data_IF_641199116134
#
_entry.id   IF_641199116134
#
_cell.length_a   1.000
_cell.length_b   1.000
_cell.length_c   1.000
_cell.angle_alpha   90.00
_cell.angle_beta   90.00
_cell.angle_gamma   90.00
#
_symmetry.space_group_name_H-M   'P 1'
#
loop_
_entity.id
_entity.type
_entity.pdbx_description
1 polymer ?
#
# COMPACT_ATOMS: atom_id res chain seq x y z
N UNK A 1 -33.03 -30.61 13.59
CA UNK A 1 -31.90 -29.83 13.68
C UNK A 1 -32.09 -28.47 14.99
N UNK A 2 -31.59 -28.25 15.43
CA UNK A 2 -31.69 -26.60 15.91
C UNK A 2 -31.19 -25.81 15.16
N UNK A 3 -31.81 -24.22 15.40
CA UNK A 3 -30.79 -23.37 14.31
C UNK A 3 -29.91 -23.22 15.09
N UNK A 4 -29.60 -23.83 16.45
CA UNK A 4 -27.85 -23.77 16.85
C UNK A 4 -27.11 -24.47 16.13
N UNK A 5 -27.27 -25.94 15.74
CA UNK A 5 -26.67 -26.77 15.04
C UNK A 5 -25.98 -26.29 13.64
N UNK A 6 -27.22 -25.26 13.08
CA UNK A 6 -26.46 -25.25 11.35
C UNK A 6 -25.71 -23.85 11.78
N UNK A 7 -26.23 -23.10 12.85
CA UNK A 7 -24.82 -21.85 13.20
C UNK A 7 -23.76 -22.26 13.36
N UNK A 8 -23.21 -23.39 13.98
CA UNK A 8 -21.63 -24.04 14.33
C UNK A 8 -21.37 -24.71 13.34
N UNK A 9 -21.75 -25.25 12.28
CA UNK A 9 -21.06 -25.96 10.89
C UNK A 9 -21.02 -24.73 10.40
N UNK A 10 -21.55 -23.32 10.20
CA UNK A 10 -20.56 -21.92 9.13
C UNK A 10 -20.05 -21.55 10.25
N UNK A 11 -19.57 -21.48 11.39
CA UNK A 11 -18.85 -20.92 12.03
C UNK A 11 -17.51 -21.63 12.14
N UNK A 12 -17.68 -23.06 12.36
CA UNK A 12 -16.46 -24.29 12.16
C UNK A 12 -15.89 -23.78 10.80
N UNK A 13 -16.71 -23.91 9.58
CA UNK A 13 -16.14 -23.48 8.26
C UNK A 13 -15.53 -22.12 7.97
N UNK A 14 -15.67 -21.17 8.92
CA UNK A 14 -14.87 -19.67 8.90
C UNK A 14 -13.61 -19.86 9.65
N UNK A 15 -13.98 -20.70 10.71
CA UNK A 15 -12.67 -21.23 11.87
C UNK A 15 -11.65 -21.87 10.79
N UNK A 16 -12.07 -23.03 10.31
CA UNK A 16 -11.25 -23.72 9.23
C UNK A 16 -10.40 -22.67 8.01
N UNK A 17 -11.62 -21.46 7.30
CA UNK A 17 -10.77 -20.86 6.77
C UNK A 17 -9.77 -19.98 7.11
N UNK A 18 -9.65 -19.34 8.53
CA UNK A 18 -8.90 -18.71 8.87
C UNK A 18 -7.89 -19.28 9.53
N UNK A 19 -7.53 -20.38 9.58
CA UNK A 19 -6.19 -21.49 10.08
C UNK A 19 -5.46 -21.29 8.75
N UNK A 20 -6.80 -21.68 7.61
CA UNK A 20 -6.02 -22.31 6.33
C UNK A 20 -5.17 -21.04 5.33
N UNK A 21 -5.88 -19.85 5.65
CA UNK A 21 -5.32 -18.31 5.06
C UNK A 21 -3.47 -18.05 6.24
N UNK A 22 -4.38 -18.24 7.65
CA UNK A 22 -3.21 -17.95 8.34
C UNK A 22 -1.97 -19.13 7.93
N UNK A 23 -1.67 -20.30 7.66
CA UNK A 23 -1.04 -21.47 6.89
C UNK A 23 -0.40 -20.96 5.86
N UNK A 24 -1.58 -20.74 4.88
CA UNK A 24 -1.08 -19.96 3.23
C UNK A 24 -0.02 -18.76 3.45
N UNK A 25 -0.44 -17.90 4.27
CA UNK A 25 0.35 -16.61 4.62
C UNK A 25 1.78 -16.96 5.05
N UNK A 26 1.78 -18.07 5.92
CA UNK A 26 3.29 -18.15 6.43
C UNK A 26 3.20 -17.16 7.78
N UNK A 27 1.72 -16.78 8.79
CA UNK A 27 1.99 -16.08 9.44
C UNK A 27 2.04 -16.76 10.92
N UNK A 28 3.22 -16.35 11.66
CA UNK A 28 3.72 -16.92 12.88
C UNK A 28 3.34 -16.53 14.00
N UNK A 29 2.36 -17.25 14.60
CA UNK A 29 1.79 -17.12 16.71
C UNK A 29 1.04 -15.78 16.28
N UNK A 30 -0.26 -16.42 16.15
CA UNK A 30 -1.35 -15.61 15.56
C UNK A 30 -2.55 -16.32 16.90
N UNK A 31 -2.83 -15.72 18.00
CA UNK A 31 -3.36 -15.73 19.41
C UNK A 31 -4.63 -16.45 18.48
N UNK A 32 -5.43 -15.83 17.81
CA UNK A 32 -7.04 -16.11 17.48
C UNK A 32 -6.48 -17.99 16.79
N UNK A 33 -5.58 -18.02 15.75
CA UNK A 33 -5.54 -19.27 15.36
C UNK A 33 -5.01 -20.37 15.99
N UNK A 34 -4.38 -19.86 16.86
CA UNK A 34 -4.06 -20.65 18.53
C UNK A 34 -5.25 -21.18 19.30
N UNK A 35 -6.16 -20.26 19.73
CA UNK A 35 -7.72 -20.05 20.46
C UNK A 35 -8.34 -21.25 19.30
N UNK A 36 -8.53 -20.53 17.97
CA UNK A 36 -9.22 -21.81 17.47
C UNK A 36 -9.08 -23.30 17.52
N UNK A 37 -7.48 -23.79 17.07
CA UNK A 37 -7.33 -24.84 17.12
C UNK A 37 -7.82 -25.24 18.47
N UNK A 38 -7.40 -24.82 19.46
CA UNK A 38 -7.67 -25.45 20.69
C UNK A 38 -8.76 -25.75 21.43
N UNK A 39 -9.93 -24.58 20.85
CA UNK A 39 -11.25 -24.77 21.46
C UNK A 39 -12.48 -24.89 20.47
N UNK A 40 -12.24 -24.59 19.13
CA UNK A 40 -13.24 -24.26 18.32
C UNK A 40 -13.37 -25.84 17.16
N UNK A 41 -12.42 -26.25 17.01
CA UNK A 41 -11.83 -26.87 15.96
C UNK A 41 -12.01 -28.12 16.16
N UNK A 42 -12.82 -29.11 15.67
CA UNK A 42 -13.43 -30.86 15.62
C UNK A 42 -14.09 -30.86 16.71
N UNK A 43 -14.03 -31.86 17.71
CA UNK A 43 -14.88 -31.94 19.00
C UNK A 43 -14.09 -30.97 20.17
N UNK A 44 -13.79 -29.99 19.93
CA UNK A 44 -12.76 -29.19 21.38
C UNK A 44 -14.25 -27.91 21.21
N UNK A 45 -15.06 -28.09 20.32
CA UNK A 45 -16.27 -26.97 20.19
C UNK A 45 -17.42 -27.77 21.68
N UNK A 46 -17.38 -28.58 21.65
CA UNK A 46 -18.07 -29.47 22.40
C UNK A 46 -17.90 -28.85 23.83
N UNK A 47 -16.61 -28.67 24.06
CA UNK A 47 -15.81 -27.97 25.06
C UNK A 47 -16.19 -26.37 25.84
N UNK A 48 -16.72 -25.96 24.69
CA UNK A 48 -17.21 -24.11 24.69
C UNK A 48 -18.40 -24.25 25.90
N UNK A 49 -18.64 -25.00 27.37
CA UNK A 49 -19.67 -24.75 27.95
C UNK A 49 -20.41 -23.75 28.49
N UNK A 50 -19.77 -22.25 28.40
CA UNK A 50 -19.90 -21.09 29.10
C UNK A 50 -19.90 -19.68 28.32
N UNK A 51 -20.53 -19.24 28.36
CA UNK A 51 -20.70 -17.41 27.85
C UNK A 51 -19.15 -17.07 27.79
N UNK A 52 -18.71 -17.54 28.79
CA UNK A 52 -17.24 -16.51 29.75
C UNK A 52 -16.15 -17.33 28.31
N UNK A 53 -16.56 -18.31 27.74
CA UNK A 53 -15.50 -18.72 26.85
C UNK A 53 -15.36 -17.75 25.66
N UNK A 54 -16.96 -17.93 25.36
CA UNK A 54 -16.96 -17.15 23.92
C UNK A 54 -16.88 -15.85 24.02
N UNK A 55 -17.33 -14.78 25.54
CA UNK A 55 -16.72 -13.49 25.07
C UNK A 55 -15.21 -13.34 25.12
N UNK A 56 -13.96 -14.71 25.84
CA UNK A 56 -12.75 -14.68 25.60
C UNK A 56 -12.87 -14.41 24.09
N UNK A 57 -13.12 -15.48 23.42
CA UNK A 57 -13.29 -15.89 21.98
C UNK A 57 -13.93 -14.57 21.04
N UNK A 58 -14.14 -13.44 21.31
CA UNK A 58 -15.18 -12.35 21.41
C UNK A 58 -13.71 -11.14 21.38
N UNK A 59 -13.39 -11.12 22.59
CA UNK A 59 -12.48 -10.09 22.69
C UNK A 59 -10.69 -10.46 22.01
N UNK A 60 -10.76 -11.79 21.74
CA UNK A 60 -9.61 -12.12 20.59
C UNK A 60 -9.97 -11.95 19.42
N UNK A 61 -11.32 -11.90 18.79
CA UNK A 61 -11.43 -11.08 17.52
C UNK A 61 -10.84 -9.94 17.17
N UNK A 62 -12.04 -9.32 18.22
CA UNK A 62 -11.68 -7.88 18.00
C UNK A 62 -10.49 -7.28 18.13
N UNK A 63 -9.58 -7.66 19.37
CA UNK A 63 -7.94 -7.04 19.18
C UNK A 63 -7.44 -7.89 18.02
N UNK A 64 -8.20 -8.78 17.29
CA UNK A 64 -7.12 -9.51 15.85
C UNK A 64 -7.64 -8.36 14.98
N UNK A 65 -8.89 -8.24 14.86
CA UNK A 65 -9.70 -7.31 14.06
C UNK A 65 -8.78 -5.51 13.99
N UNK A 66 -8.71 -5.32 15.32
CA UNK A 66 -7.88 -3.77 15.73
C UNK A 66 -6.37 -4.14 15.00
N UNK A 67 -5.74 -4.79 15.13
CA UNK A 67 -4.71 -4.90 15.11
C UNK A 67 -4.43 -4.72 13.68
N UNK A 68 -4.83 -5.82 12.56
CA UNK A 68 -5.43 -5.65 11.31
C UNK A 68 -5.92 -4.31 10.76
N UNK A 69 -6.73 -3.72 11.37
CA UNK A 69 -6.92 -2.31 11.10
C UNK A 69 -5.99 -1.51 11.35
N UNK A 70 -5.24 -1.50 12.44
CA UNK A 70 -4.21 -0.40 12.22
C UNK A 70 -2.82 -0.63 11.24
N UNK A 71 -2.52 -2.42 10.94
CA UNK A 71 -1.37 -2.61 10.78
C UNK A 71 -1.25 -3.14 9.35
N UNK A 72 -2.63 -3.53 8.68
CA UNK A 72 -2.72 -3.83 7.28
C UNK A 72 -3.08 -2.72 6.63
N UNK A 73 -2.18 -2.11 5.76
CA UNK A 73 -2.17 -1.35 4.55
C UNK A 73 -2.49 -2.24 2.98
N UNK A 74 -3.89 -2.05 2.51
CA UNK A 74 -4.08 -2.58 1.46
C UNK A 74 -3.52 -1.35 0.67
N UNK A 75 -2.48 -2.38 -0.30
CA UNK A 75 -1.98 -1.24 -1.46
C UNK A 75 -3.13 -1.18 -2.46
N UNK A 76 -4.02 -0.17 -2.62
CA UNK A 76 -4.58 0.15 -3.35
C UNK A 76 -3.67 1.61 -4.29
N UNK A 77 -4.08 1.31 -5.95
CA UNK A 77 -3.38 1.84 -6.76
C UNK A 77 -4.65 3.13 -7.42
N UNK A 78 -3.93 4.28 -7.95
CA UNK A 78 -4.69 5.77 -7.98
C UNK A 78 -4.15 5.74 -9.44
N UNK A 79 -5.54 5.37 -10.82
CA UNK A 79 -5.08 5.91 -12.02
C UNK A 79 -5.34 6.65 -12.30
N UNK A 80 -4.95 7.84 -13.23
CA UNK A 80 -5.27 9.45 -13.55
C UNK A 80 -4.59 9.28 -15.00
N UNK A 81 -5.30 10.36 -15.67
CA UNK A 81 -4.99 11.14 -17.04
C UNK A 81 -4.13 12.12 -17.07
N UNK A 82 -4.59 13.14 -15.93
CA UNK A 82 -3.81 14.67 -15.55
C UNK A 82 -4.05 14.81 -14.49
N UNK A 83 -3.19 15.79 -14.00
CA UNK A 83 -3.66 16.45 -12.76
C UNK A 83 -2.70 17.99 -12.65
N UNK A 84 -3.19 18.75 -12.13
CA UNK A 84 -3.13 20.28 -11.94
C UNK A 84 -3.16 20.53 -10.77
N UNK A 85 -2.41 21.46 -9.43
CA UNK A 85 -2.60 22.10 -8.46
C UNK A 85 -3.87 21.12 -7.59
N UNK A 86 -3.17 19.69 -7.46
CA UNK A 86 -2.80 18.76 -6.35
C UNK A 86 -2.50 18.19 -5.60
N UNK A 87 -3.30 17.37 -4.49
CA UNK A 87 -2.43 16.89 -3.40
C UNK A 87 -3.23 15.17 -3.79
N UNK A 88 -2.16 14.30 -3.98
CA UNK A 88 -2.63 12.60 -4.65
C UNK A 88 -2.01 11.82 -3.25
N UNK A 89 -2.47 11.10 -2.53
CA UNK A 89 -2.06 9.75 -1.83
C UNK A 89 -2.56 8.66 -2.22
N UNK A 90 -1.61 7.62 -2.51
CA UNK A 90 -1.78 6.32 -2.37
C UNK A 90 -0.80 5.42 -1.81
N UNK A 91 -1.62 4.17 -1.16
CA UNK A 91 -1.17 2.98 -0.39
C UNK A 91 -0.66 2.36 -1.73
N UNK A 92 -0.78 2.33 -2.71
CA UNK A 92 -0.57 1.27 -3.87
C UNK A 92 0.59 2.60 -4.50
N UNK A 93 0.43 2.32 -6.12
CA UNK A 93 0.98 3.16 -6.86
C UNK A 93 0.12 4.44 -7.11
N UNK A 94 0.85 5.16 -7.87
CA UNK A 94 -0.12 6.40 -8.97
C UNK A 94 0.66 6.32 -10.33
N UNK A 95 -0.33 6.00 -11.33
CA UNK A 95 -0.42 5.75 -12.51
C UNK A 95 -0.79 7.10 -13.44
N UNK A 96 -0.30 7.48 -14.39
CA UNK A 96 -0.87 8.84 -14.96
C UNK A 96 -0.67 8.64 -16.41
N UNK A 97 -1.49 8.30 -17.21
CA UNK A 97 -1.81 7.67 -18.17
C UNK A 97 -1.48 8.57 -19.23
N UNK A 98 -1.47 9.61 -19.18
CA UNK A 98 -2.21 10.87 -20.12
C UNK A 98 -1.23 11.87 -20.19
N UNK A 99 -1.26 13.61 -20.04
CA UNK A 99 -0.44 14.79 -20.18
C UNK A 99 0.66 15.13 -19.30
N UNK A 100 0.15 14.65 -18.05
CA UNK A 100 1.24 14.33 -16.89
C UNK A 100 1.17 14.93 -15.63
N UNK A 101 1.81 15.29 -14.99
CA UNK A 101 1.31 16.10 -13.46
C UNK A 101 1.70 17.98 -13.57
N UNK A 102 1.23 18.35 -12.82
CA UNK A 102 1.86 20.32 -13.09
C UNK A 102 1.40 20.73 -11.49
N UNK A 103 2.65 21.00 -11.32
CA UNK A 103 2.50 21.91 -9.41
C UNK A 103 1.71 20.92 -8.99
N UNK A 104 1.68 19.91 -8.91
CA UNK A 104 0.86 18.82 -7.88
C UNK A 104 2.15 18.05 -6.57
N UNK A 105 1.16 17.71 -5.31
CA UNK A 105 1.73 17.06 -4.94
C UNK A 105 1.35 15.56 -4.73
N UNK A 106 2.11 14.74 -5.05
CA UNK A 106 1.85 13.14 -5.19
C UNK A 106 2.45 12.45 -4.46
N UNK A 107 1.96 11.15 -3.73
CA UNK A 107 2.85 10.89 -2.90
C UNK A 107 2.36 9.07 -2.70
N UNK A 108 3.28 8.26 -3.51
CA UNK A 108 3.10 6.97 -3.75
C UNK A 108 3.54 5.83 -2.59
N UNK A 109 3.02 5.08 -2.19
CA UNK A 109 3.70 3.63 -0.90
C UNK A 109 4.55 3.10 -1.96
N UNK A 110 4.10 3.08 -3.16
CA UNK A 110 4.80 2.20 -3.94
C UNK A 110 5.66 2.64 -4.95
N UNK A 111 5.38 2.91 -6.29
CA UNK A 111 5.30 3.59 -7.39
C UNK A 111 4.96 4.84 -7.69
N UNK A 112 5.59 5.91 -8.38
CA UNK A 112 4.82 6.56 -9.74
C UNK A 112 5.74 6.30 -10.79
N UNK A 113 4.53 6.12 -11.82
CA UNK A 113 4.10 5.62 -13.32
C UNK A 113 3.80 6.59 -14.19
N UNK A 114 4.37 7.05 -14.63
CA UNK A 114 3.78 7.64 -15.96
C UNK A 114 3.94 6.97 -17.38
N UNK A 115 3.11 6.73 -18.10
CA UNK A 115 2.82 5.49 -19.39
C UNK A 115 3.32 5.92 -20.30
N UNK A 116 3.28 7.51 -20.70
CA UNK A 116 3.68 8.51 -22.02
C UNK A 116 4.83 8.94 -21.89
N UNK A 117 5.75 8.59 -22.60
CA UNK A 117 7.26 8.88 -23.11
C UNK A 117 7.46 9.98 -23.10
N UNK A 118 6.57 11.36 -23.61
CA UNK A 118 6.18 12.71 -23.36
C UNK A 118 5.40 12.94 -22.23
N UNK A 119 5.24 12.67 -21.69
CA UNK A 119 4.01 13.16 -20.59
C UNK A 119 5.29 13.84 -19.52
N UNK A 120 4.92 14.99 -18.50
CA UNK A 120 5.66 15.91 -18.02
C UNK A 120 5.22 15.65 -16.62
N UNK A 121 6.27 15.55 -15.64
CA UNK A 121 6.18 16.17 -14.43
C UNK A 121 6.92 17.11 -14.19
N UNK A 122 6.26 18.17 -14.08
CA UNK A 122 5.95 20.06 -14.14
C UNK A 122 6.07 20.71 -12.33
N UNK A 123 6.79 21.03 -12.28
CA UNK A 123 6.73 21.46 -10.58
C UNK A 123 6.00 20.47 -9.65
N UNK A 124 6.18 21.33 -8.22
CA UNK A 124 5.79 20.00 -6.91
C UNK A 124 6.47 18.97 -6.24
N UNK A 125 6.12 18.34 -6.05
CA UNK A 125 6.69 17.13 -5.56
C UNK A 125 6.34 15.66 -5.15
N UNK A 126 6.81 14.98 -6.25
CA UNK A 126 6.56 13.79 -6.32
C UNK A 126 7.49 12.66 -5.31
N UNK A 127 6.71 12.09 -4.27
CA UNK A 127 7.64 10.94 -3.47
C UNK A 127 6.90 9.68 -3.41
N UNK A 128 7.71 8.72 -3.85
CA UNK A 128 7.67 7.35 -3.82
C UNK A 128 8.27 6.59 -2.74
N UNK A 129 7.54 5.11 -2.16
CA UNK A 129 8.26 4.34 -1.47
C UNK A 129 9.04 3.54 -1.90
N UNK A 130 8.63 3.29 -3.38
CA UNK A 130 9.63 2.70 -4.41
C UNK A 130 9.99 3.85 -5.67
N UNK A 131 10.24 3.26 -6.74
CA UNK A 131 10.61 3.91 -7.84
C UNK A 131 9.55 4.82 -8.49
N UNK A 132 10.56 6.11 -8.93
CA UNK A 132 9.91 7.10 -10.30
C UNK A 132 10.33 6.99 -11.38
N UNK A 133 9.05 6.28 -12.24
CA UNK A 133 9.40 6.84 -13.85
C UNK A 133 8.47 7.84 -14.44
N UNK A 134 9.00 8.57 -15.31
CA UNK A 134 8.16 9.53 -15.86
C UNK A 134 8.63 9.75 -17.38
N UNK A 135 8.44 10.22 -17.69
CA UNK A 135 8.90 11.20 -19.27
C UNK A 135 9.39 12.16 -19.60
N UNK A 136 9.17 13.30 -19.25
CA UNK A 136 10.41 14.81 -19.05
C UNK A 136 9.90 15.33 -17.67
N UNK A 137 11.29 15.55 -16.70
CA UNK A 137 10.83 15.81 -15.37
C UNK A 137 11.34 17.41 -15.79
N UNK A 138 10.16 18.30 -14.87
CA UNK A 138 11.10 19.66 -15.09
C UNK A 138 10.27 20.60 -16.31
N UNK A 139 10.75 21.62 -16.39
CA UNK A 139 10.30 22.67 -17.76
C UNK A 139 11.65 23.48 -18.35
N UNK A 140 11.29 24.21 -19.17
CA UNK A 140 12.35 25.21 -19.40
C UNK A 140 11.80 26.29 -18.97
N UNK A 141 10.80 26.71 -17.99
CA UNK A 141 10.70 27.86 -17.20
C UNK A 141 11.28 27.53 -15.56
N UNK A 142 11.80 26.41 -15.44
CA UNK A 142 12.60 26.34 -14.36
C UNK A 142 11.66 25.97 -13.14
N UNK A 143 10.63 25.35 -13.41
CA UNK A 143 9.76 25.59 -12.47
C UNK A 143 10.38 23.96 -11.69
N UNK A 144 10.47 24.62 -9.97
CA UNK A 144 11.16 23.64 -9.30
C UNK A 144 10.14 22.49 -9.10
N UNK A 145 11.20 21.32 -9.44
CA UNK A 145 10.51 19.92 -9.53
C UNK A 145 11.24 18.99 -8.32
N UNK A 146 10.36 18.53 -7.59
CA UNK A 146 11.32 17.79 -6.47
C UNK A 146 10.79 16.18 -6.84
N UNK A 147 12.24 15.17 -6.79
CA UNK A 147 11.38 13.44 -6.71
C UNK A 147 12.00 13.08 -5.76
N UNK A 148 11.54 12.53 -4.79
CA UNK A 148 11.66 11.90 -3.75
C UNK A 148 11.83 10.20 -3.64
N UNK A 149 13.06 9.61 -3.93
CA UNK A 149 12.67 8.17 -3.31
C UNK A 149 13.60 7.10 -2.32
N UNK A 150 13.39 6.34 -1.65
CA UNK A 150 14.16 5.64 -1.27
C UNK A 150 15.68 5.28 -1.46
N UNK A 151 16.65 5.13 -0.69
CA UNK A 151 18.24 5.31 -0.98
C UNK A 151 17.93 4.17 -2.19
N UNK A 152 17.16 3.02 -2.29
CA UNK A 152 17.08 1.75 -2.71
C UNK A 152 16.35 1.73 -4.55
N UNK A 153 15.58 3.51 -4.13
CA UNK A 153 15.03 3.47 -4.99
C UNK A 153 15.54 4.27 -6.51
N UNK A 154 14.68 4.02 -7.92
CA UNK A 154 15.93 4.51 -8.70
C UNK A 154 14.56 5.55 -9.10
N UNK A 155 15.30 6.76 -10.07
CA UNK A 155 14.27 8.22 -11.18
C UNK A 155 14.73 7.42 -11.99
N UNK A 156 13.34 7.21 -13.42
CA UNK A 156 14.28 7.37 -14.83
C UNK A 156 13.00 7.80 -15.35
N UNK A 157 13.73 8.81 -16.30
CA UNK A 157 13.11 9.22 -17.52
C UNK A 157 14.02 9.42 -18.33
N UNK A 158 13.29 10.03 -19.78
CA UNK A 158 13.50 10.02 -20.89
C UNK A 158 14.50 11.65 -21.06
N UNK A 159 14.51 12.55 -19.81
CA UNK A 159 14.96 14.26 -20.10
C UNK A 159 14.37 14.64 -18.73
N UNK A 160 15.37 15.81 -18.02
CA UNK A 160 15.22 16.46 -17.06
C UNK A 160 15.58 17.83 -17.21
N UNK A 161 14.78 18.91 -17.06
CA UNK A 161 15.59 20.15 -17.02
C UNK A 161 15.90 21.06 -15.89
N UNK A 162 16.70 21.59 -15.75
CA UNK A 162 17.82 22.26 -14.87
C UNK A 162 16.34 22.55 -13.66
N UNK A 163 17.19 22.85 -12.47
CA UNK A 163 16.25 23.14 -11.41
C UNK A 163 15.28 21.77 -11.08
N UNK A 164 15.50 20.92 -11.08
CA UNK A 164 14.47 19.34 -10.97
C UNK A 164 15.86 19.06 -10.07
N UNK A 165 15.11 18.58 -8.44
CA UNK A 165 15.90 17.70 -7.71
C UNK A 165 15.44 16.23 -7.55
N UNK A 166 16.55 15.35 -7.37
CA UNK A 166 16.52 14.44 -7.15
C UNK A 166 16.69 13.94 -5.69
N UNK A 167 15.86 13.19 -4.89
CA UNK A 167 16.46 12.94 -3.85
C UNK A 167 16.38 11.46 -3.66
N UNK A 168 16.89 10.56 -2.99
CA UNK A 168 17.50 9.66 -2.62
C UNK A 168 17.46 9.14 -1.26
N UNK A 169 16.27 9.20 -0.41
CA UNK A 169 16.86 8.81 1.01
C UNK A 169 17.15 10.37 1.86
N UNK A 170 18.18 10.74 2.58
CA UNK A 170 18.74 11.50 2.79
C UNK A 170 19.66 12.73 1.66
N UNK A 171 19.83 12.15 0.47
CA UNK A 171 20.97 12.47 -0.64
C UNK A 171 20.06 13.05 -1.43
N UNK A 172 20.81 14.56 -1.53
CA UNK A 172 20.09 15.29 -2.45
C UNK A 172 20.84 15.67 -3.19
N UNK A 173 20.30 15.85 -5.05
CA UNK A 173 21.33 16.46 -5.90
C UNK A 173 20.23 17.39 -6.96
N UNK A 174 20.80 18.24 -7.30
CA UNK A 174 19.82 19.48 -8.03
C UNK A 174 20.52 19.35 -9.49
N UNK A 175 20.26 19.38 -10.24
CA UNK A 175 20.56 19.24 -11.56
C UNK A 175 21.12 20.59 -12.25
N UNK A 176 21.93 21.44 -12.68
CA UNK A 176 22.03 22.75 -13.36
C UNK A 176 22.00 22.60 -14.45
N UNK A 177 22.05 22.30 -15.56
CA UNK A 177 21.77 21.54 -16.99
C UNK A 177 20.78 20.67 -17.33
N UNK A 178 19.93 21.20 -18.52
CA UNK A 178 19.05 20.04 -18.94
C UNK A 178 19.97 18.36 -19.20
N UNK A 179 19.24 17.21 -18.85
CA UNK A 179 19.75 16.53 -19.18
C UNK A 179 18.69 14.92 -19.81
N UNK A 180 19.56 14.39 -20.57
CA UNK A 180 18.66 13.60 -21.50
C UNK A 180 19.04 12.36 -20.86
N UNK A 181 17.89 10.92 -21.02
CA UNK A 181 17.71 9.55 -20.40
C UNK A 181 18.68 9.65 -19.13
N UNK A 182 17.95 9.80 -18.01
CA UNK A 182 18.60 10.06 -16.47
C UNK A 182 17.70 8.23 -16.84
#
# INVERSE_FOLDING_TARGET
KSLTELRFVDFQKIALNIVSLNIKNKIKHNKLVDYIKDHVLGYNILNLKSIYELNKLLEIVDNEIEFYDKNIIVPLDVRIGYCQDCEIKSTGNIIIGGRGEYTSNLNAMKDILFTQRDSVARGGILSAGGNISAGIIGSAASVSTILNVPLTGKITATGAYKNTTFCFGKKKITIERDMENI
#
